data_IF_243333662334
#
_entry.id   IF_243333662334
#
_cell.length_a   1.000
_cell.length_b   1.000
_cell.length_c   1.000
_cell.angle_alpha   90.00
_cell.angle_beta   90.00
_cell.angle_gamma   90.00
#
_symmetry.space_group_name_H-M   'P 1'
#
loop_
_entity.id
_entity.type
_entity.pdbx_description
1 polymer ?
#
# COMPACT_ATOMS: atom_id res chain seq x y z
N UNK A 1 -9.43 -2.79 -15.33
CA UNK A 1 -8.45 -3.26 -15.62
C UNK A 1 -7.02 -2.14 -15.73
N UNK A 2 -5.89 -1.95 -15.67
CA UNK A 2 -4.54 -1.39 -15.83
C UNK A 2 -3.47 -2.01 -15.93
N UNK A 3 -2.75 -1.24 -16.51
CA UNK A 3 -1.06 -1.79 -16.53
C UNK A 3 -0.29 -1.14 -15.14
N UNK A 4 0.19 -1.92 -14.46
CA UNK A 4 0.68 -1.56 -13.22
C UNK A 4 1.91 -0.31 -13.70
N UNK A 5 2.53 0.62 -13.19
CA UNK A 5 3.86 1.07 -12.85
C UNK A 5 4.96 -0.16 -13.03
N UNK A 6 5.74 0.24 -13.57
CA UNK A 6 7.56 -0.79 -13.70
C UNK A 6 7.78 -1.06 -12.51
N UNK A 7 8.05 -0.52 -11.84
CA UNK A 7 8.10 -1.38 -10.00
C UNK A 7 6.96 -1.73 -9.59
N UNK A 8 5.76 -1.50 -9.54
CA UNK A 8 5.00 -2.47 -9.19
C UNK A 8 4.69 -4.12 -10.09
N UNK A 9 5.02 -3.76 -11.10
CA UNK A 9 4.86 -5.21 -12.12
C UNK A 9 6.37 -5.77 -11.78
N UNK A 10 7.17 -5.17 -11.41
CA UNK A 10 8.51 -6.03 -11.26
C UNK A 10 8.59 -6.85 -9.33
N UNK A 11 7.76 -5.92 -8.81
CA UNK A 11 7.49 -6.49 -7.08
C UNK A 11 6.87 -7.46 -7.26
N UNK A 12 5.43 -7.60 -8.16
CA UNK A 12 4.50 -8.59 -8.61
C UNK A 12 4.89 -10.00 -9.15
N UNK A 13 6.35 -9.52 -10.16
CA UNK A 13 6.96 -10.67 -11.03
C UNK A 13 5.79 -10.72 -12.15
N UNK A 14 4.97 -9.88 -12.16
CA UNK A 14 4.16 -9.93 -13.40
C UNK A 14 4.03 -8.67 -14.76
N UNK A 15 3.75 -9.33 -15.95
CA UNK A 15 3.83 -8.01 -17.42
C UNK A 15 1.94 -8.11 -17.43
N UNK A 16 1.10 -8.56 -16.84
CA UNK A 16 -0.20 -8.64 -17.48
C UNK A 16 -0.87 -7.19 -16.42
N UNK A 17 -2.28 -6.80 -16.96
CA UNK A 17 -2.91 -5.89 -16.32
C UNK A 17 -2.92 -6.50 -14.95
N UNK A 18 -3.50 -5.53 -14.10
CA UNK A 18 -3.64 -6.04 -12.62
C UNK A 18 -5.33 -5.17 -12.51
N UNK A 19 -5.73 -5.62 -11.49
CA UNK A 19 -7.23 -4.42 -11.20
C UNK A 19 -6.49 -3.19 -10.08
N UNK A 20 -6.79 -2.27 -10.65
CA UNK A 20 -6.49 -1.20 -9.74
C UNK A 20 -7.29 -0.43 -9.08
N UNK A 21 -7.56 -0.46 -7.72
CA UNK A 21 -8.26 -0.17 -6.74
C UNK A 21 -7.76 1.10 -5.88
N UNK A 22 -8.17 2.50 -5.84
CA UNK A 22 -7.54 3.45 -5.59
C UNK A 22 -9.03 4.09 -4.28
N UNK A 23 -8.88 4.29 -3.36
CA UNK A 23 -9.79 4.54 -1.95
C UNK A 23 -9.20 5.31 -1.15
N UNK A 24 -9.77 6.94 -1.08
CA UNK A 24 -10.22 7.71 -0.40
C UNK A 24 -10.62 7.53 1.47
N UNK A 25 -9.89 7.44 2.19
CA UNK A 25 -10.12 7.05 3.56
C UNK A 25 -10.52 8.46 4.37
N UNK A 26 -11.82 9.10 4.54
CA UNK A 26 -12.06 10.12 5.62
C UNK A 26 -12.31 10.04 6.93
N UNK A 27 -12.21 10.59 8.05
CA UNK A 27 -12.40 10.35 9.40
C UNK A 27 -14.24 10.52 9.05
N UNK A 28 -14.85 9.40 10.02
CA UNK A 28 -16.19 9.25 9.86
C UNK A 28 -17.15 10.89 10.17
N UNK A 29 -16.63 11.31 11.15
CA UNK A 29 -17.48 12.42 11.71
C UNK A 29 -17.08 14.04 11.37
N UNK A 30 -15.69 14.25 11.10
CA UNK A 30 -15.33 15.16 10.54
C UNK A 30 -15.43 15.76 9.05
N UNK A 31 -15.38 14.21 8.04
CA UNK A 31 -15.12 14.15 7.01
C UNK A 31 -13.37 14.34 6.19
N UNK A 32 -12.35 14.29 7.43
CA UNK A 32 -11.21 15.00 7.16
C UNK A 32 -10.93 13.63 6.02
N UNK A 33 -9.90 13.70 5.09
CA UNK A 33 -9.34 13.27 4.40
C UNK A 33 -8.20 12.66 5.24
N UNK A 34 -7.92 11.00 5.67
CA UNK A 34 -7.14 10.59 6.20
C UNK A 34 -6.23 9.67 5.84
N UNK A 35 -6.36 8.99 4.73
CA UNK A 35 -5.54 7.91 3.82
C UNK A 35 -5.73 8.26 2.47
N UNK A 36 -5.11 8.02 1.39
CA UNK A 36 -5.06 7.63 0.16
C UNK A 36 -4.81 6.15 0.01
N UNK A 37 -5.18 5.26 -0.34
CA UNK A 37 -5.06 3.70 -0.80
C UNK A 37 -5.20 3.89 -2.20
N UNK A 38 -3.88 2.77 -2.36
CA UNK A 38 -3.41 2.70 -3.54
C UNK A 38 -3.39 1.28 -4.21
N UNK A 39 -4.17 0.55 -4.77
CA UNK A 39 -3.81 -1.44 -4.44
C UNK A 39 -3.65 -1.87 -6.02
N UNK A 40 -2.99 -2.54 -6.17
CA UNK A 40 -2.85 -3.59 -7.75
C UNK A 40 -3.17 -4.89 -6.87
N UNK A 41 -4.05 -5.73 -7.64
CA UNK A 41 -3.97 -6.77 -7.56
C UNK A 41 -4.50 -7.62 -8.64
N UNK A 42 -4.87 -9.01 -8.56
CA UNK A 42 -4.65 -10.11 -9.70
C UNK A 42 -6.32 -9.64 -10.17
N UNK A 43 -6.16 -10.31 -11.77
CA UNK A 43 -7.32 -9.55 -11.86
C UNK A 43 -8.80 -10.50 -12.20
N UNK A 44 -8.46 -11.62 -11.75
CA UNK A 44 -9.67 -12.48 -11.14
C UNK A 44 -10.05 -11.90 -10.16
N UNK A 45 -9.66 -11.30 -9.33
CA UNK A 45 -10.88 -10.51 -8.36
C UNK A 45 -11.62 -9.37 -8.40
N UNK A 46 -11.57 -9.07 -10.13
CA UNK A 46 -12.48 -7.97 -10.08
C UNK A 46 -13.82 -7.90 -10.30
N UNK A 47 -14.46 -9.66 -10.24
CA UNK A 47 -15.75 -9.95 -9.75
C UNK A 47 -15.96 -9.56 -8.59
N UNK A 48 -14.96 -10.12 -7.45
CA UNK A 48 -15.58 -9.54 -6.59
C UNK A 48 -15.29 -8.20 -5.51
N UNK A 49 -14.45 -7.71 -6.29
CA UNK A 49 -13.62 -6.67 -5.77
C UNK A 49 -14.79 -5.12 -6.81
N UNK A 50 -16.12 -5.31 -6.59
CA UNK A 50 -16.75 -4.42 -7.16
C UNK A 50 -16.92 -3.21 -6.44
N UNK A 51 -17.00 -1.70 -7.25
CA UNK A 51 -17.19 -0.79 -6.50
C UNK A 51 -18.61 -0.68 -5.49
N UNK A 52 -19.47 -1.32 -5.78
CA UNK A 52 -20.63 -1.73 -4.86
C UNK A 52 -20.31 -2.41 -3.73
N UNK A 53 -19.36 -3.24 -3.88
CA UNK A 53 -18.86 -4.28 -2.76
C UNK A 53 -18.07 -3.49 -1.81
N UNK A 54 -17.25 -2.56 -2.80
CA UNK A 54 -15.84 -1.88 -1.77
C UNK A 54 -17.06 -0.94 -0.73
N UNK A 55 -17.79 -0.36 -1.28
CA UNK A 55 -18.51 0.42 -0.58
C UNK A 55 -19.52 0.10 0.84
N UNK A 56 -19.66 -1.69 0.41
CA UNK A 56 -20.47 -2.08 1.70
C UNK A 56 -19.19 -2.73 2.45
N UNK A 57 -18.06 -3.14 1.90
CA UNK A 57 -16.96 -4.47 3.06
C UNK A 57 -15.91 -3.53 2.87
N UNK A 58 -14.65 -3.63 3.65
CA UNK A 58 -13.22 -3.29 3.65
C UNK A 58 -12.93 -3.91 2.58
N UNK A 59 -11.71 -3.83 1.68
CA UNK A 59 -11.08 -4.60 0.46
C UNK A 59 -10.56 -5.62 1.17
N UNK A 60 -10.21 -5.96 2.03
CA UNK A 60 -9.09 -6.83 3.07
C UNK A 60 -10.29 -7.90 3.18
N UNK A 61 -11.54 -7.86 3.73
CA UNK A 61 -12.37 -8.63 4.22
C UNK A 61 -12.88 -9.64 2.92
N UNK A 62 -13.26 -8.79 1.33
CA UNK A 62 -13.56 -8.62 0.21
C UNK A 62 -12.06 -9.86 -0.28
N UNK A 63 -11.02 -9.82 -0.32
CA UNK A 63 -9.83 -10.59 -0.65
C UNK A 63 -10.01 -11.42 0.79
N UNK A 64 -9.91 -11.70 1.57
CA UNK A 64 -9.68 -13.19 2.27
C UNK A 64 -11.25 -14.06 1.86
N UNK A 65 -12.51 -13.41 1.66
CA UNK A 65 -13.79 -13.94 1.29
C UNK A 65 -13.44 -14.91 -1.02
N UNK A 66 -12.19 -14.84 -0.69
CA UNK A 66 -12.15 -15.55 -2.07
C UNK A 66 -10.60 -16.90 -2.16
N UNK A 67 -10.73 -17.23 -0.71
CA UNK A 67 -9.87 -18.10 -0.13
C UNK A 67 -8.62 -17.87 -0.19
N UNK A 68 -8.09 -16.66 -0.74
CA UNK A 68 -6.48 -15.79 -0.24
C UNK A 68 -5.86 -15.86 0.95
N UNK A 69 -4.56 -16.71 1.36
CA UNK A 69 -4.85 -16.72 2.48
C UNK A 69 -3.09 -15.93 2.91
N UNK A 70 -3.07 -14.91 3.27
CA UNK A 70 -1.74 -13.89 3.54
C UNK A 70 -0.93 -14.65 4.10
N UNK A 71 0.04 -14.92 4.14
CA UNK A 71 1.44 -15.58 4.58
C UNK A 71 2.43 -14.79 5.51
N UNK A 72 2.14 -13.67 4.34
CA UNK A 72 3.72 -12.61 4.70
C UNK A 72 3.17 -11.41 4.34
N UNK A 73 3.83 -10.59 5.01
CA UNK A 73 3.97 -9.10 4.21
C UNK A 73 5.42 -8.77 4.81
N UNK A 74 5.31 -7.78 3.75
CA UNK A 74 7.29 -6.92 3.67
C UNK A 74 6.37 -5.54 3.71
N UNK A 75 6.57 -4.69 4.75
CA UNK A 75 6.61 -2.91 4.43
C UNK A 75 7.26 -2.60 4.50
N UNK A 76 7.56 -1.51 3.36
CA UNK A 76 8.55 -0.55 3.30
C UNK A 76 7.66 0.79 3.62
N UNK A 77 8.53 1.85 4.38
CA UNK A 77 8.51 3.03 4.96
C UNK A 77 8.92 4.31 4.33
N UNK A 78 8.56 5.16 4.02
CA UNK A 78 9.38 6.31 3.19
C UNK A 78 8.56 7.83 3.44
N UNK A 79 8.77 9.03 2.68
CA UNK A 79 8.59 9.85 2.78
C UNK A 79 8.28 10.29 1.24
N UNK A 80 7.44 10.77 1.01
CA UNK A 80 7.06 11.77 -0.32
C UNK A 80 6.48 13.34 -0.49
N UNK A 81 6.92 14.01 -1.72
CA UNK A 81 6.22 15.41 -1.81
C UNK A 81 4.80 14.98 -2.27
N UNK A 82 3.92 15.74 -1.62
CA UNK A 82 2.84 15.85 -2.30
C UNK A 82 2.43 16.37 -3.66
N UNK A 83 2.42 15.78 -4.85
CA UNK A 83 2.00 16.05 -5.89
C UNK A 83 0.61 16.42 -6.26
N UNK A 84 0.17 17.34 -7.30
CA UNK A 84 -0.77 18.02 -7.16
C UNK A 84 -2.08 17.23 -6.81
N UNK A 85 -2.39 15.60 -7.14
CA UNK A 85 -3.19 14.56 -6.93
C UNK A 85 -3.46 14.50 -5.94
N UNK A 86 -2.30 14.21 -4.82
CA UNK A 86 -2.26 13.58 -3.62
C UNK A 86 -2.72 15.39 -2.39
N UNK A 87 -2.32 16.30 -3.22
CA UNK A 87 -2.14 17.31 -2.28
C UNK A 87 -4.09 17.48 -2.08
N UNK A 88 -4.66 17.48 -3.54
CA UNK A 88 -5.85 17.50 -3.56
C UNK A 88 -6.32 16.85 -2.99
N UNK A 89 -6.85 15.47 -3.00
CA UNK A 89 -7.21 14.26 -2.06
C UNK A 89 -7.10 14.10 -0.57
N UNK A 90 -5.72 14.85 -0.34
CA UNK A 90 -5.75 14.50 1.33
C UNK A 90 -5.76 16.17 1.49
N UNK A 91 -6.43 17.12 0.88
CA UNK A 91 -6.49 18.66 1.21
C UNK A 91 -5.27 19.14 1.60
N UNK A 92 -4.07 18.89 1.60
CA UNK A 92 -2.86 19.61 1.84
C UNK A 92 -2.41 20.66 0.80
N UNK A 93 -1.42 21.22 1.40
CA UNK A 93 -0.34 21.97 0.45
C UNK A 93 0.16 21.28 -1.06
N UNK A 94 0.66 21.57 -2.04
CA UNK A 94 1.51 20.61 -2.91
C UNK A 94 2.62 21.04 -2.81
N UNK A 95 3.70 20.18 -2.23
CA UNK A 95 4.70 20.16 -2.00
C UNK A 95 4.80 20.11 -0.37
N UNK A 96 3.70 19.49 0.51
CA UNK A 96 3.80 18.79 1.70
C UNK A 96 4.44 17.43 1.71
N UNK A 97 4.74 17.14 3.19
CA UNK A 97 5.41 16.14 3.43
C UNK A 97 4.08 15.05 2.83
N UNK A 98 4.30 13.89 2.81
CA UNK A 98 3.63 12.77 3.10
C UNK A 98 4.18 11.33 3.62
N UNK A 99 4.05 10.67 4.25
CA UNK A 99 4.48 9.82 5.01
C UNK A 99 3.92 8.26 4.19
N UNK A 100 4.46 7.72 3.13
CA UNK A 100 3.68 6.38 1.95
C UNK A 100 4.48 5.45 3.23
N UNK A 101 3.54 4.28 2.89
CA UNK A 101 3.70 3.06 3.00
C UNK A 101 2.99 2.20 1.78
N UNK A 102 4.42 1.26 1.47
CA UNK A 102 4.45 -0.11 0.23
C UNK A 102 4.18 -0.98 0.90
N UNK A 103 3.64 -1.73 0.43
CA UNK A 103 3.16 -3.29 1.20
C UNK A 103 3.11 -4.08 0.10
N UNK A 104 4.24 -5.25 0.00
CA UNK A 104 3.97 -6.61 -1.12
C UNK A 104 3.89 -7.68 0.03
N UNK A 105 2.16 -8.29 -0.60
CA UNK A 105 1.86 -8.88 0.31
C UNK A 105 1.48 -10.43 -0.03
N UNK A 106 2.30 -11.34 0.11
CA UNK A 106 2.97 -12.85 -0.25
C UNK A 106 1.31 -13.77 0.25
N UNK A 107 1.10 -14.77 -0.41
CA UNK A 107 -0.14 -15.83 -0.33
C UNK A 107 0.74 -17.21 -0.85
N UNK A 108 0.87 -18.12 -0.57
CA UNK A 108 1.18 -19.26 -1.01
C UNK A 108 2.81 -19.26 -1.57
N UNK A 109 3.73 -17.96 -0.65
CA UNK A 109 4.66 -17.76 -0.91
C UNK A 109 5.33 -17.08 -1.88
N UNK A 110 4.45 -16.31 -2.81
CA UNK A 110 5.01 -15.50 -3.80
C UNK A 110 4.00 -14.13 -4.14
N UNK A 111 4.28 -13.34 -4.66
CA UNK A 111 3.72 -11.67 -4.57
C UNK A 111 2.12 -11.87 -4.80
N UNK A 112 1.42 -11.58 -4.02
CA UNK A 112 -0.15 -11.63 -4.64
C UNK A 112 -0.85 -10.36 -5.19
N UNK A 113 -0.60 -9.21 -4.01
CA UNK A 113 -0.90 -7.83 -4.64
C UNK A 113 -0.31 -6.90 -3.71
N UNK A 114 -0.38 -6.28 -4.34
CA UNK A 114 0.69 -4.19 -3.76
C UNK A 114 -0.02 -3.55 -3.25
N UNK A 115 0.12 -3.02 -2.48
CA UNK A 115 -0.84 -2.11 -1.70
C UNK A 115 -0.05 -0.70 -1.71
N UNK A 116 0.13 0.75 -2.10
CA UNK A 116 0.58 1.84 -1.58
C UNK A 116 -0.21 2.73 -0.66
N UNK A 117 -0.22 3.41 0.45
CA UNK A 117 -0.49 3.86 1.28
C UNK A 117 -0.37 5.31 1.50
N UNK A 118 -0.84 6.64 1.35
CA UNK A 118 -0.35 8.00 1.98
C UNK A 118 -1.29 8.26 2.64
N UNK A 119 -0.28 8.99 3.49
CA UNK A 119 -0.82 9.58 4.70
C UNK A 119 -0.70 11.10 4.80
N UNK A 120 -1.10 12.13 5.77
CA UNK A 120 -0.47 13.47 6.00
C UNK A 120 0.21 13.63 7.51
N UNK A 121 1.68 13.73 7.70
CA UNK A 121 2.06 13.57 8.82
C UNK A 121 1.46 14.25 9.60
N UNK A 122 0.81 15.68 9.94
CA UNK A 122 -0.03 15.94 10.83
C UNK A 122 -1.05 15.85 11.29
N UNK A 123 -1.71 14.59 10.90
CA UNK A 123 -3.21 13.97 11.18
C UNK A 123 -2.51 12.28 11.14
N UNK A 124 -1.67 12.02 11.31
CA UNK A 124 -1.07 10.15 11.17
C UNK A 124 -0.10 10.14 11.63
N UNK A 125 0.08 9.12 12.53
CA UNK A 125 1.15 8.72 13.31
C UNK A 125 1.60 6.64 12.70
N UNK A 126 2.27 6.47 12.16
CA UNK A 126 2.82 5.04 12.13
C UNK A 126 3.34 4.75 13.80
N UNK A 127 2.92 3.61 14.28
CA UNK A 127 2.93 2.84 15.60
C UNK A 127 3.29 1.29 15.24
N UNK A 128 4.89 1.10 15.63
CA UNK A 128 5.41 -0.47 15.44
C UNK A 128 5.48 -0.77 16.57
N UNK A 129 4.90 -1.98 17.13
CA UNK A 129 5.05 -2.85 18.45
C UNK A 129 5.98 -3.83 17.62
N UNK A 130 6.70 -4.58 18.77
CA UNK A 130 7.63 -5.53 18.49
C UNK A 130 7.95 -6.08 19.74
N UNK A 131 8.18 -7.25 20.23
CA UNK A 131 8.60 -8.03 21.12
C UNK A 131 9.90 -7.78 21.26
N UNK A 132 10.73 -8.05 22.58
CA UNK A 132 11.87 -8.32 22.78
C UNK A 132 12.69 -9.18 22.34
N UNK A 133 12.40 -10.42 21.81
CA UNK A 133 12.84 -11.18 20.85
C UNK A 133 12.70 -11.06 19.60
N UNK A 134 11.80 -10.51 18.52
CA UNK A 134 11.40 -10.00 17.68
C UNK A 134 12.73 -8.39 17.13
N UNK A 135 12.51 -7.86 18.56
CA UNK A 135 14.18 -6.95 18.52
C UNK A 135 15.38 -7.46 18.14
N UNK A 136 15.95 -8.34 19.22
CA UNK A 136 17.07 -9.05 18.95
C UNK A 136 17.46 -10.12 17.94
N UNK A 137 16.33 -10.51 17.28
CA UNK A 137 16.42 -11.53 16.14
C UNK A 137 16.66 -10.16 15.00
N UNK A 138 16.85 -9.08 14.70
CA UNK A 138 16.74 -8.19 14.09
C UNK A 138 15.74 -8.58 12.76
N UNK A 139 14.91 -9.64 12.77
CA UNK A 139 14.21 -10.32 11.17
C UNK A 139 12.96 -9.70 10.91
N UNK A 140 12.82 -8.44 11.89
CA UNK A 140 11.67 -7.50 11.74
C UNK A 140 11.45 -5.88 10.97
N UNK A 141 13.11 -5.59 10.79
CA UNK A 141 12.89 -4.56 10.23
C UNK A 141 14.35 -4.07 10.16
N UNK A 142 14.81 -3.56 8.78
CA UNK A 142 16.01 -4.07 7.95
C UNK A 142 16.22 -1.94 7.28
N UNK A 143 17.36 -1.34 7.41
CA UNK A 143 17.69 0.12 7.23
C UNK A 143 17.93 -0.20 5.80
N UNK A 144 17.44 0.14 4.89
CA UNK A 144 17.56 -0.31 3.47
C UNK A 144 18.22 1.34 3.07
N UNK A 145 19.10 1.25 2.03
CA UNK A 145 20.15 2.65 1.50
C UNK A 145 19.97 2.40 -0.09
N UNK A 146 19.41 3.45 -0.57
CA UNK A 146 19.26 3.36 -2.20
C UNK A 146 20.96 4.15 -2.55
N UNK A 147 21.86 3.38 -2.72
CA UNK A 147 23.19 3.82 -2.80
C UNK A 147 23.18 3.12 -4.58
N UNK A 148 23.38 4.73 -5.41
CA UNK A 148 23.93 4.81 -7.01
C UNK A 148 25.48 3.65 -7.00
N UNK A 149 25.61 2.40 -6.79
CA UNK A 149 26.97 1.85 -7.13
C UNK A 149 27.68 2.33 -8.31
N UNK A 150 28.86 3.77 -8.06
CA UNK A 150 29.29 3.81 -10.11
C UNK A 150 29.86 2.85 -10.80
N UNK A 151 29.60 2.41 -11.82
CA UNK A 151 30.00 1.33 -12.60
C UNK A 151 31.62 1.52 -12.00
N UNK A 152 32.43 0.14 -11.73
CA UNK A 152 33.31 0.15 -11.70
C UNK A 152 34.10 0.04 -13.73
#
# INVERSE_FOLDING_TARGET
>A
MRRPPRAVARALQTTGELLHVVRLRRQRRTGEPLIVSDVWLPAELAGTLTESALRKAPLYELVKRTGAVVDRVQHEITAEIAGPRYAQLLKTAIGAALLRINRLIFAAGVPHHYQSVLLSPTRSRLLLTQSSDELEAADGLAIAHDVRREPR
#
